data_IF_896484673698
#
_entry.id   IF_896484673698
#
_cell.length_a   1.000
_cell.length_b   1.000
_cell.length_c   1.000
_cell.angle_alpha   90.00
_cell.angle_beta   90.00
_cell.angle_gamma   90.00
#
_symmetry.space_group_name_H-M   'P 1'
#
loop_
_entity.id
_entity.type
_entity.pdbx_description
1 polymer ?
#
# COMPACT_ATOMS: atom_id res chain seq x y z
N UNK A 1 1.98 -12.92 8.66
CA UNK A 1 2.05 -12.16 8.30
C UNK A 1 3.61 -11.22 7.63
N UNK A 2 4.33 -11.14 8.41
CA UNK A 2 5.84 -10.20 8.34
C UNK A 2 6.68 -11.76 7.37
N UNK A 3 6.98 -12.30 8.02
CA UNK A 3 7.89 -13.75 7.75
C UNK A 3 7.13 -14.26 6.63
N UNK A 4 5.80 -14.63 6.27
CA UNK A 4 5.14 -14.69 5.29
C UNK A 4 5.19 -14.48 3.96
N UNK A 5 5.71 -12.59 4.06
CA UNK A 5 6.00 -11.83 2.81
C UNK A 5 7.37 -11.70 2.39
N UNK A 6 8.36 -11.89 3.65
CA UNK A 6 9.44 -12.12 3.63
C UNK A 6 9.90 -13.30 3.29
N UNK A 7 9.43 -14.84 3.24
CA UNK A 7 9.48 -15.66 2.56
C UNK A 7 9.33 -15.70 0.91
N UNK A 8 8.03 -15.05 0.84
CA UNK A 8 7.47 -15.14 -0.57
C UNK A 8 8.28 -14.37 -1.18
N UNK A 9 8.70 -13.27 -1.11
CA UNK A 9 9.79 -12.55 -1.95
C UNK A 9 11.23 -12.32 -1.90
N UNK A 10 11.99 -13.29 -0.51
CA UNK A 10 12.91 -13.59 -0.67
C UNK A 10 14.16 -13.49 -1.52
N UNK A 11 13.33 -15.27 -2.67
CA UNK A 11 14.55 -14.94 -3.84
C UNK A 11 14.82 -13.68 -4.70
N UNK A 12 13.53 -12.97 -4.62
CA UNK A 12 14.13 -11.86 -5.46
C UNK A 12 14.46 -10.85 -4.83
N UNK A 13 14.65 -10.52 -3.96
CA UNK A 13 15.10 -9.67 -3.23
C UNK A 13 16.80 -10.20 -2.62
N UNK A 14 17.05 -11.06 -2.89
CA UNK A 14 18.34 -11.77 -1.88
C UNK A 14 19.44 -11.06 -2.72
N UNK A 15 20.54 -10.46 -1.44
CA UNK A 15 21.56 -10.19 -1.44
C UNK A 15 22.46 -10.80 -2.43
N UNK A 16 23.20 -9.85 -3.45
CA UNK A 16 24.24 -10.58 -4.64
C UNK A 16 25.68 -10.73 -3.81
N UNK A 17 25.81 -10.47 -2.73
CA UNK A 17 27.35 -10.58 -1.83
C UNK A 17 26.71 -10.70 -0.55
N UNK A 18 27.57 -10.90 0.31
CA UNK A 18 27.62 -11.34 1.58
C UNK A 18 27.62 -10.52 2.64
N UNK A 19 28.03 -8.80 2.39
CA UNK A 19 28.02 -7.92 2.78
C UNK A 19 26.72 -7.31 2.38
N UNK A 20 25.60 -7.81 1.50
CA UNK A 20 24.90 -7.09 1.13
C UNK A 20 23.57 -6.90 2.00
N UNK A 21 22.74 -5.81 1.88
CA UNK A 21 21.40 -5.72 2.40
C UNK A 21 20.47 -6.78 2.28
N UNK A 22 20.21 -7.40 3.79
CA UNK A 22 19.06 -8.62 3.99
C UNK A 22 17.64 -8.57 3.27
N UNK A 23 17.60 -9.24 3.04
CA UNK A 23 16.20 -9.00 2.33
C UNK A 23 15.35 -8.70 3.66
N UNK A 24 15.14 -8.93 4.63
CA UNK A 24 14.23 -8.47 6.20
C UNK A 24 14.26 -6.77 6.06
N UNK A 25 16.29 -6.41 6.15
CA UNK A 25 16.15 -4.88 6.22
C UNK A 25 15.41 -4.53 4.99
N UNK A 26 15.31 -4.44 3.57
CA UNK A 26 14.84 -4.18 3.08
C UNK A 26 13.24 -4.74 2.65
N UNK A 27 12.94 -5.00 3.39
CA UNK A 27 11.54 -5.24 3.66
C UNK A 27 10.78 -4.23 4.59
N UNK A 28 11.57 -4.54 6.17
CA UNK A 28 11.48 -3.44 7.31
C UNK A 28 11.42 -2.24 6.64
N UNK A 29 12.91 -1.62 5.90
CA UNK A 29 13.21 0.00 5.73
C UNK A 29 11.50 0.47 4.92
N UNK A 30 11.42 -0.47 3.41
CA UNK A 30 9.92 -0.03 2.66
C UNK A 30 9.10 0.24 3.73
N UNK A 31 8.54 -1.00 4.37
CA UNK A 31 7.30 -0.98 5.37
C UNK A 31 7.71 0.55 6.01
N UNK A 32 8.61 0.71 6.78
CA UNK A 32 8.59 2.08 7.89
C UNK A 32 8.33 3.07 6.76
N UNK A 33 9.00 3.37 5.97
CA UNK A 33 8.99 4.11 5.14
C UNK A 33 7.68 4.68 4.85
N UNK A 34 6.79 4.15 4.17
CA UNK A 34 5.59 3.75 3.68
C UNK A 34 4.47 4.19 5.08
N UNK A 35 4.84 3.36 6.05
CA UNK A 35 4.09 3.66 7.59
C UNK A 35 4.11 5.42 7.86
N UNK A 36 5.53 5.64 7.48
CA UNK A 36 5.47 7.11 8.13
C UNK A 36 5.51 8.15 7.38
N UNK A 37 5.29 8.02 5.77
CA UNK A 37 4.30 8.92 5.23
C UNK A 37 5.67 10.15 5.07
N UNK A 38 6.83 10.06 5.30
CA UNK A 38 7.95 10.93 4.79
C UNK A 38 8.15 11.02 3.99
N UNK A 39 8.05 12.23 2.77
CA UNK A 39 8.94 12.42 1.44
C UNK A 39 9.92 12.41 1.92
N UNK A 40 11.42 12.11 1.34
CA UNK A 40 12.80 11.71 1.65
C UNK A 40 13.41 12.96 2.36
N UNK A 41 12.85 13.79 2.90
CA UNK A 41 13.40 14.76 4.31
C UNK A 41 14.76 14.46 4.97
N UNK A 42 14.57 13.13 5.40
CA UNK A 42 15.15 12.62 6.67
C UNK A 42 15.85 11.84 6.49
N UNK A 43 16.88 11.42 5.47
CA UNK A 43 17.69 11.26 5.05
C UNK A 43 19.35 11.35 6.07
N UNK A 44 19.35 12.37 6.57
CA UNK A 44 20.48 12.72 7.78
C UNK A 44 20.14 12.20 8.72
N UNK A 45 18.57 11.62 9.11
CA UNK A 45 18.29 12.31 10.62
C UNK A 45 17.67 10.76 11.01
N UNK A 46 17.21 9.75 10.43
CA UNK A 46 16.48 8.56 10.62
C UNK A 46 17.93 7.32 11.20
N UNK A 47 17.66 8.03 12.35
CA UNK A 47 18.61 6.67 12.93
C UNK A 47 18.15 5.27 13.14
N UNK A 48 16.98 5.11 13.06
CA UNK A 48 16.41 3.62 12.92
C UNK A 48 17.13 2.72 11.84
N UNK A 49 17.20 3.33 10.41
CA UNK A 49 18.01 2.09 9.33
C UNK A 49 18.61 3.79 8.66
N UNK A 50 20.25 3.02 9.22
CA UNK A 50 21.44 4.08 8.61
C UNK A 50 22.00 3.56 7.30
N UNK A 51 20.94 3.91 6.04
CA UNK A 51 21.10 3.67 4.68
C UNK A 51 21.14 5.08 4.02
N UNK A 52 21.93 5.27 3.16
CA UNK A 52 22.46 6.04 2.27
C UNK A 52 20.85 6.29 1.21
N UNK A 53 20.50 7.72 1.10
CA UNK A 53 19.46 7.73 0.62
C UNK A 53 19.65 7.30 -1.64
N UNK A 54 20.79 6.86 -1.74
CA UNK A 54 20.87 6.27 -3.40
C UNK A 54 20.85 4.81 -2.90
N UNK A 55 21.16 4.15 -2.31
CA UNK A 55 21.10 2.84 -1.60
C UNK A 55 19.68 2.30 -1.44
N UNK A 56 18.73 3.24 -0.59
CA UNK A 56 17.55 3.79 -0.19
C UNK A 56 16.65 3.35 -1.18
N UNK A 57 16.75 4.35 -2.30
CA UNK A 57 16.05 4.78 -3.92
C UNK A 57 16.07 3.32 -4.41
N UNK A 58 17.11 2.69 -4.34
CA UNK A 58 16.89 1.39 -5.48
C UNK A 58 16.51 0.06 -4.61
N UNK A 59 16.33 0.06 -3.28
CA UNK A 59 15.98 -0.75 -2.41
C UNK A 59 14.73 -0.60 -2.23
N UNK A 60 14.05 0.84 -2.38
CA UNK A 60 12.94 1.03 -2.48
C UNK A 60 11.64 0.68 -3.69
N UNK A 61 12.50 0.77 -4.76
CA UNK A 61 12.06 0.66 -6.34
C UNK A 61 11.55 -1.17 -6.20
N UNK A 62 13.37 -1.33 -6.00
CA UNK A 62 12.68 -3.03 -6.04
C UNK A 62 12.14 -4.18 -5.02
N UNK A 63 12.06 -3.19 -4.19
CA UNK A 63 10.78 -3.71 -3.43
C UNK A 63 9.27 -3.50 -3.08
N UNK A 64 8.92 -2.36 -3.67
CA UNK A 64 8.24 -1.80 -4.72
C UNK A 64 7.60 -3.06 -5.39
N UNK A 65 8.17 -3.13 -6.78
CA UNK A 65 7.69 -3.73 -8.11
C UNK A 65 7.50 -5.40 -7.23
N UNK A 66 8.17 -6.28 -6.21
CA UNK A 66 7.93 -7.13 -5.50
C UNK A 66 7.12 -6.75 -4.82
N UNK A 67 6.42 -6.04 -3.47
CA UNK A 67 5.19 -5.70 -2.97
C UNK A 67 4.16 -5.89 -4.19
N UNK A 68 4.71 -4.99 -5.11
CA UNK A 68 3.17 -4.74 -5.87
C UNK A 68 2.45 -6.53 -6.57
N UNK A 69 3.28 -6.97 -7.08
CA UNK A 69 3.04 -8.01 -7.60
C UNK A 69 2.76 -8.97 -6.59
N UNK A 70 3.29 -9.23 -4.72
CA UNK A 70 2.33 -10.22 -4.21
C UNK A 70 1.09 -9.10 -3.59
N UNK A 71 1.08 -7.81 -3.37
CA UNK A 71 -0.36 -7.59 -3.35
C UNK A 71 -1.27 -7.49 -4.15
N UNK A 72 -1.24 -7.87 -5.46
CA UNK A 72 -2.28 -7.43 -6.39
C UNK A 72 -3.10 -8.88 -6.10
N UNK A 73 -2.47 -9.92 -5.37
CA UNK A 73 -3.59 -11.02 -5.65
C UNK A 73 -4.58 -10.74 -3.85
N UNK A 74 -3.99 -9.98 -3.27
CA UNK A 74 -4.97 -9.17 -2.08
C UNK A 74 -5.62 -8.33 -2.88
N UNK A 75 -5.94 -7.83 -3.57
CA UNK A 75 -6.63 -6.48 -4.55
C UNK A 75 -7.28 -7.28 -5.31
N UNK A 76 -8.51 -7.81 -5.14
CA UNK A 76 -9.60 -8.20 -6.14
C UNK A 76 -10.57 -7.68 -5.61
N UNK A 77 -11.76 -7.25 -6.14
CA UNK A 77 -13.13 -6.77 -6.24
C UNK A 77 -14.12 -8.11 -6.69
N UNK A 78 -13.60 -9.11 -7.16
CA UNK A 78 -14.22 -10.04 -7.56
C UNK A 78 -14.79 -11.10 -5.76
N UNK A 79 -16.20 -10.94 -6.01
CA UNK A 79 -16.83 -11.46 -4.50
C UNK A 79 -17.68 -12.41 -4.60
N UNK A 80 -17.76 -13.25 -3.64
CA UNK A 80 -18.72 -14.21 -3.98
C UNK A 80 -20.41 -13.72 -3.55
N UNK A 81 -21.56 -14.78 -3.99
CA UNK A 81 -22.70 -14.29 -3.33
C UNK A 81 -22.80 -14.53 -1.96
N UNK A 82 -22.11 -15.54 -1.05
CA UNK A 82 -21.98 -15.20 0.17
C UNK A 82 -21.03 -13.59 0.49
N UNK A 83 -19.95 -13.61 0.33
CA UNK A 83 -19.32 -12.90 0.28
C UNK A 83 -20.30 -11.01 0.34
N UNK A 84 -21.43 -11.33 -0.39
CA UNK A 84 -22.42 -9.96 -1.15
C UNK A 84 -23.07 -10.02 0.19
N UNK A 85 -23.22 -11.11 0.56
CA UNK A 85 -24.72 -11.27 1.25
C UNK A 85 -24.40 -10.89 2.79
N UNK A 86 -23.26 -11.13 3.03
CA UNK A 86 -22.43 -10.41 4.23
C UNK A 86 -22.58 -9.36 4.23
N UNK A 87 -21.53 -8.77 3.60
CA UNK A 87 -21.66 -7.21 2.95
C UNK A 87 -22.90 -6.29 3.28
N UNK A 88 -23.77 -6.88 2.59
CA UNK A 88 -24.97 -6.18 2.93
C UNK A 88 -25.80 -6.16 3.91
N UNK A 89 -25.67 -7.35 4.81
CA UNK A 89 -25.77 -7.37 6.11
C UNK A 89 -25.51 -6.84 7.12
N UNK A 90 -24.03 -6.34 6.67
CA UNK A 90 -22.64 -6.01 8.01
C UNK A 90 -23.47 -4.10 7.42
N UNK A 91 -22.99 -3.55 6.56
CA UNK A 91 -23.80 -2.26 6.02
C UNK A 91 -25.02 -1.84 6.43
N UNK A 92 -26.32 -2.74 5.96
CA UNK A 92 -27.48 -2.76 6.69
C UNK A 92 -27.70 -2.47 8.24
N UNK A 93 -27.02 -3.28 8.70
CA UNK A 93 -26.89 -3.03 10.62
C UNK A 93 -26.10 -1.88 11.24
N UNK A 94 -25.22 -1.83 10.03
CA UNK A 94 -24.29 -0.29 10.66
C UNK A 94 -25.17 0.85 10.17
N UNK A 95 -25.73 0.85 8.68
CA UNK A 95 -26.13 2.35 8.15
C UNK A 95 -27.71 2.34 8.09
N UNK A 96 -28.25 1.38 7.73
CA UNK A 96 -29.95 1.26 7.63
C UNK A 96 -30.38 1.51 6.18
N UNK A 97 -29.00 1.50 4.91
CA UNK A 97 -28.88 1.60 3.80
C UNK A 97 -29.02 -0.03 3.27
N UNK A 98 -30.03 -0.32 2.55
CA UNK A 98 -30.19 -1.81 2.01
C UNK A 98 -28.54 -1.78 0.44
N UNK A 99 -28.43 -3.04 0.48
CA UNK A 99 -27.77 -3.35 -0.69
C UNK A 99 -26.53 -3.03 -0.65
N UNK A 100 -25.95 -2.35 0.12
CA UNK A 100 -24.61 -1.79 0.50
C UNK A 100 -23.65 -2.89 0.15
N UNK A 101 -22.67 -3.57 -0.82
CA UNK A 101 -21.13 -4.70 -0.77
C UNK A 101 -20.77 -4.11 -0.67
N UNK A 102 -20.25 -3.15 -0.88
CA UNK A 102 -18.83 -2.24 -1.08
C UNK A 102 -19.16 -0.99 -0.71
N UNK A 103 -17.54 -0.19 0.24
CA UNK A 103 -17.33 1.11 0.05
C UNK A 103 -16.29 1.25 -0.76
N UNK A 104 -16.35 2.14 -1.42
CA UNK A 104 -15.35 3.65 -2.01
C UNK A 104 -15.14 4.91 -1.48
N UNK A 105 -13.92 4.97 -1.20
CA UNK A 105 -13.48 6.15 -0.66
C UNK A 105 -12.21 7.19 -1.20
N UNK A 106 -12.56 8.01 -2.15
CA UNK A 106 -11.41 8.97 -2.77
C UNK A 106 -10.47 9.59 -2.17
N UNK A 107 -9.36 9.55 -1.67
CA UNK A 107 -8.14 10.42 -1.25
C UNK A 107 -7.15 11.54 -2.17
N UNK A 108 -7.21 12.83 -2.15
CA UNK A 108 -6.26 13.52 -2.97
C UNK A 108 -4.97 13.59 -2.27
N UNK A 109 -4.59 13.05 -3.04
CA UNK A 109 -2.90 13.30 -2.53
C UNK A 109 -2.23 14.35 -3.41
N UNK A 110 -1.32 15.50 -2.78
CA UNK A 110 -1.01 16.47 -3.63
C UNK A 110 0.14 15.93 -3.95
N UNK A 111 0.09 16.89 -5.15
CA UNK A 111 1.50 16.55 -6.80
C UNK A 111 2.10 17.92 -7.03
N UNK A 112 3.77 17.99 -6.94
CA UNK A 112 3.96 18.33 -8.34
C UNK A 112 3.11 18.58 -9.02
N UNK A 113 2.56 19.30 -9.96
CA UNK A 113 1.85 19.64 -11.28
C UNK A 113 2.83 19.01 -12.07
N UNK A 114 2.49 18.05 -13.07
CA UNK A 114 3.32 17.54 -14.57
C UNK A 114 3.39 18.93 -15.39
N UNK A 115 4.22 18.99 -16.61
CA UNK A 115 4.32 19.56 -17.56
C UNK A 115 3.55 19.79 -18.37
N UNK A 116 2.80 18.97 -18.79
CA UNK A 116 1.72 18.11 -19.58
C UNK A 116 0.25 17.90 -18.22
N UNK A 117 -1.12 18.57 -19.30
CA UNK A 117 -2.64 18.04 -18.75
C UNK A 117 -2.50 18.21 -17.28
N UNK A 118 -1.94 19.63 -16.94
CA UNK A 118 -1.63 19.63 -15.26
C UNK A 118 -3.27 20.22 -14.96
N UNK A 119 -4.29 20.60 -15.56
CA UNK A 119 -5.53 20.85 -15.42
C UNK A 119 -6.15 19.81 -15.34
N UNK A 120 -5.98 18.40 -15.41
CA UNK A 120 -6.60 16.82 -15.15
C UNK A 120 -6.25 16.69 -13.67
N UNK A 121 -5.07 17.24 -13.49
CA UNK A 121 -4.54 17.07 -12.06
C UNK A 121 -5.07 18.43 -10.70
N UNK A 122 -5.82 19.39 -11.10
CA UNK A 122 -6.36 20.57 -10.57
C UNK A 122 -7.41 20.06 -9.90
N UNK A 123 -7.63 20.37 -8.65
CA UNK A 123 -9.00 19.60 -7.62
C UNK A 123 -9.42 21.06 -7.19
N UNK A 124 -10.82 20.78 -6.96
CA UNK A 124 -12.13 21.84 -6.73
C UNK A 124 -11.34 22.87 -5.12
N UNK A 125 -10.33 22.01 -4.29
CA UNK A 125 -9.64 23.01 -3.39
C UNK A 125 -8.67 24.09 -4.17
N UNK A 126 -8.63 24.18 -5.44
CA UNK A 126 -7.72 24.44 -5.84
C UNK A 126 -5.91 24.29 -6.11
N UNK A 127 -5.75 22.92 -5.26
CA UNK A 127 -4.47 22.25 -5.44
C UNK A 127 -4.52 21.01 -6.48
N UNK A 128 -3.15 21.12 -7.04
CA UNK A 128 -2.65 19.50 -7.88
C UNK A 128 -2.68 18.80 -6.98
N UNK A 129 -3.47 17.27 -7.49
CA UNK A 129 -3.47 16.34 -6.88
C UNK A 129 -3.79 14.85 -7.18
N UNK A 130 -3.65 13.85 -7.16
CA UNK A 130 -3.81 12.35 -7.85
C UNK A 130 -5.02 12.24 -6.89
N UNK A 131 -6.08 11.85 -7.05
CA UNK A 131 -7.20 11.32 -6.49
C UNK A 131 -6.99 9.48 -6.48
N UNK A 132 -6.27 9.23 -5.28
CA UNK A 132 -6.38 8.09 -5.38
C UNK A 132 -7.41 7.38 -4.79
N UNK A 133 -8.43 6.03 -4.98
CA UNK A 133 -9.56 5.55 -4.47
C UNK A 133 -8.77 4.21 -3.54
N UNK A 134 -9.63 4.46 -2.33
CA UNK A 134 -9.71 3.41 -1.55
C UNK A 134 -10.51 2.57 -1.99
N UNK A 135 -10.53 1.30 -1.67
CA UNK A 135 -11.56 0.21 -2.09
C UNK A 135 -11.66 -0.41 -0.35
N UNK A 136 -12.69 -0.40 0.44
CA UNK A 136 -12.84 -1.40 1.48
C UNK A 136 -13.70 -2.09 1.22
N UNK A 137 -13.44 -3.68 0.83
CA UNK A 137 -14.15 -4.79 0.42
C UNK A 137 -13.92 -5.22 2.11
N UNK A 138 -15.56 -6.02 2.82
CA UNK A 138 -15.35 -6.83 3.96
C UNK A 138 -15.20 -7.86 3.38
N UNK A 139 -13.83 -8.55 2.94
CA UNK A 139 -13.59 -9.90 3.28
C UNK A 139 -13.57 -10.11 4.55
N UNK A 140 -14.38 -11.05 4.90
CA UNK A 140 -14.36 -11.72 6.37
C UNK A 140 -13.19 -13.07 6.02
N UNK A 141 -12.41 -12.57 5.86
CA UNK A 141 -11.44 -13.28 6.45
C UNK A 141 -11.48 -13.55 7.91
N UNK A 142 -11.72 -14.85 8.20
CA UNK A 142 -12.39 -15.36 9.02
C UNK A 142 -11.83 -15.03 10.45
N UNK A 143 -12.63 -14.27 11.02
CA UNK A 143 -12.00 -13.74 12.64
C UNK A 143 -12.49 -14.44 13.56
N UNK A 144 -12.19 -15.88 13.20
CA UNK A 144 -12.56 -17.12 14.14
C UNK A 144 -11.45 -17.78 14.31
N UNK A 145 -10.20 -17.04 14.13
CA UNK A 145 -8.84 -17.75 14.83
C UNK A 145 -8.04 -16.98 15.51
N UNK A 146 -8.33 -16.11 16.32
CA UNK A 146 -7.89 -15.84 17.57
C UNK A 146 -8.67 -15.76 18.68
#
# INVERSE_FOLDING_TARGET
>A
MFAEIENKIGHRLSPKTSRGISVRHKLATTLKFLAQGSYQLGVGNDFTIPIAQPTFSKIFECTLEVLEDVLKQFVTMEMSEEDKTAARRHFYDATDIPGVVMCVNGTHVRIIPPQENKEQYYNRKGNYSLNVVLIIILIILDWYMI
#
